data_IF_938576758268
#
_entry.id   IF_938576758268
#
_cell.length_a   1.000
_cell.length_b   1.000
_cell.length_c   1.000
_cell.angle_alpha   90.00
_cell.angle_beta   90.00
_cell.angle_gamma   90.00
#
_symmetry.space_group_name_H-M   'P 1'
#
loop_
_entity.id
_entity.type
_entity.pdbx_description
1 polymer ?
#
# COMPACT_ATOMS: atom_id res chain seq x y z
N UNK A 1 -15.20 -18.05 -13.14
CA UNK A 1 -14.04 -17.50 -12.59
C UNK A 1 -15.08 -16.14 -12.11
N UNK A 2 -15.57 -16.01 -10.40
CA UNK A 2 -16.78 -14.86 -10.03
C UNK A 2 -15.37 -13.18 -10.39
N UNK A 3 -15.87 -12.21 -10.99
CA UNK A 3 -15.62 -11.35 -10.82
C UNK A 3 -15.79 -10.31 -9.45
N UNK A 4 -14.26 -11.02 -8.95
CA UNK A 4 -14.59 -10.22 -7.75
C UNK A 4 -13.91 -8.63 -7.34
N UNK A 5 -14.33 -7.97 -7.14
CA UNK A 5 -14.24 -6.42 -7.64
C UNK A 5 -13.06 -6.34 -6.25
N UNK A 6 -12.48 -6.53 -6.39
CA UNK A 6 -11.01 -5.68 -5.35
C UNK A 6 -11.28 -4.41 -5.81
N UNK A 7 -11.54 -3.79 -4.32
CA UNK A 7 -11.50 -2.21 -4.51
C UNK A 7 -10.01 -1.24 -3.91
N UNK A 8 -9.42 -0.91 -4.05
CA UNK A 8 -8.21 -0.07 -3.32
C UNK A 8 -8.55 -0.02 -1.96
N UNK A 9 -9.35 0.56 -1.02
CA UNK A 9 -9.90 0.67 0.22
C UNK A 9 -9.27 -1.38 0.81
N UNK A 10 -9.80 -2.19 0.01
CA UNK A 10 -9.23 -3.48 0.27
C UNK A 10 -7.30 -3.78 0.82
N UNK A 11 -6.74 -2.86 -0.69
CA UNK A 11 -5.39 -2.95 -0.66
C UNK A 11 -4.93 -2.18 0.17
N UNK A 12 -5.52 -0.97 0.74
CA UNK A 12 -5.12 -0.36 1.68
C UNK A 12 -4.83 -0.85 3.17
N UNK A 13 -6.21 -1.30 3.55
CA UNK A 13 -6.35 -1.95 4.64
C UNK A 13 -4.96 -3.39 5.11
N UNK A 14 -5.40 -4.18 3.54
CA UNK A 14 -4.26 -5.13 3.76
C UNK A 14 -3.02 -4.44 4.20
N UNK A 15 -2.80 -3.62 3.39
CA UNK A 15 -0.88 -3.46 3.33
C UNK A 15 -0.63 -2.55 5.06
N UNK A 16 -1.86 -1.69 5.07
CA UNK A 16 -1.84 -1.12 6.43
C UNK A 16 -1.62 -2.38 7.95
N UNK A 17 -2.35 -3.62 7.80
CA UNK A 17 -2.25 -4.42 8.97
C UNK A 17 -1.10 -5.16 8.81
N UNK A 18 -0.58 -5.15 7.25
CA UNK A 18 0.74 -6.26 7.07
C UNK A 18 1.91 -5.44 7.85
N UNK A 19 1.95 -4.30 7.75
CA UNK A 19 2.95 -3.17 7.99
C UNK A 19 2.94 -2.70 9.37
N UNK A 20 1.79 -2.85 10.07
CA UNK A 20 1.99 -2.74 11.25
C UNK A 20 1.47 -4.42 12.34
N UNK A 21 1.40 -4.79 11.39
CA UNK A 21 0.69 -6.62 12.94
C UNK A 21 -0.03 -6.32 13.42
N UNK A 22 -1.02 -5.33 13.47
CA UNK A 22 -1.82 -4.81 14.21
C UNK A 22 -3.22 -4.32 13.35
N UNK A 23 -4.45 -4.69 13.77
CA UNK A 23 -5.79 -4.39 13.34
C UNK A 23 -6.11 -2.80 13.74
N UNK A 24 -6.03 -2.96 15.09
CA UNK A 24 -5.96 -1.46 15.71
C UNK A 24 -4.88 -0.05 15.56
N UNK A 25 -4.20 -0.54 15.15
CA UNK A 25 -2.77 0.40 14.86
C UNK A 25 -3.06 0.69 13.54
N UNK A 26 -3.41 -0.11 12.28
CA UNK A 26 -4.13 -0.22 10.75
C UNK A 26 -5.45 0.44 11.21
N UNK A 27 -6.35 0.64 12.15
CA UNK A 27 -7.22 1.78 11.76
C UNK A 27 -6.89 2.94 12.35
N UNK A 28 -6.02 3.10 13.36
CA UNK A 28 -6.02 4.43 13.73
C UNK A 28 -4.95 5.31 12.39
N UNK A 29 -4.06 4.31 11.82
CA UNK A 29 -3.41 5.20 10.36
C UNK A 29 -4.32 5.18 9.29
N UNK A 30 -5.63 3.91 9.15
CA UNK A 30 -5.93 4.41 8.26
C UNK A 30 -7.35 5.18 8.99
N UNK A 31 -7.49 5.77 9.51
CA UNK A 31 -8.95 6.88 10.49
C UNK A 31 -9.99 6.17 10.83
N UNK A 32 -10.09 5.35 10.55
CA UNK A 32 -11.25 4.58 10.42
C UNK A 32 -11.65 3.07 11.76
N UNK A 33 -12.30 2.97 12.14
CA UNK A 33 -13.20 1.43 13.17
C UNK A 33 -12.23 0.33 13.13
N UNK A 34 -11.90 0.03 14.29
CA UNK A 34 -11.18 -1.67 14.12
C UNK A 34 -12.04 -2.39 13.28
N UNK A 35 -13.28 -2.77 13.95
CA UNK A 35 -14.00 -3.28 12.87
C UNK A 35 -14.68 -3.11 11.68
N UNK A 36 -14.36 -2.02 10.79
CA UNK A 36 -14.13 -1.56 9.49
C UNK A 36 -13.40 -2.14 8.86
N UNK A 37 -11.89 -2.22 9.83
CA UNK A 37 -10.91 -2.97 9.25
C UNK A 37 -10.79 -4.75 8.95
N UNK A 38 -11.31 -4.96 10.48
CA UNK A 38 -11.42 -6.66 10.44
C UNK A 38 -12.98 -6.98 9.11
N UNK A 39 -13.59 -6.15 8.62
CA UNK A 39 -14.92 -6.43 7.97
C UNK A 39 -13.72 -6.06 6.38
N UNK A 40 -12.99 -5.39 6.69
CA UNK A 40 -12.47 -5.03 4.87
C UNK A 40 -11.42 -6.08 4.69
N UNK A 41 -10.81 -6.98 5.64
CA UNK A 41 -10.34 -7.61 5.42
C UNK A 41 -10.39 -9.12 5.21
N UNK A 42 -11.96 -9.23 5.99
CA UNK A 42 -12.95 -10.63 5.67
C UNK A 42 -13.22 -10.54 4.31
N UNK A 43 -13.74 -9.30 3.79
CA UNK A 43 -13.91 -9.04 2.57
C UNK A 43 -12.92 -9.91 1.41
N UNK A 44 -12.07 -9.00 1.59
CA UNK A 44 -10.47 -9.62 0.89
C UNK A 44 -10.64 -11.18 0.83
N UNK A 45 -10.48 -11.55 2.17
CA UNK A 45 -10.25 -12.67 2.09
C UNK A 45 -11.28 -13.86 1.38
N UNK A 46 -12.15 -13.45 1.59
CA UNK A 46 -13.66 -14.23 1.48
C UNK A 46 -13.60 -14.03 -0.11
N UNK A 47 -13.03 -13.21 -0.86
CA UNK A 47 -12.84 -12.66 -2.41
C UNK A 47 -11.66 -14.14 -2.63
N UNK A 48 -10.57 -13.84 -1.56
CA UNK A 48 -9.39 -14.41 -2.58
C UNK A 48 -9.59 -16.33 -2.13
N UNK A 49 -10.41 -16.57 -1.26
CA UNK A 49 -10.96 -17.71 -1.12
C UNK A 49 -9.71 -18.30 -0.07
N UNK A 50 -8.77 -17.43 0.73
CA UNK A 50 -7.74 -17.85 1.36
C UNK A 50 -7.64 -16.62 2.49
N UNK A 51 -6.99 -16.92 3.45
CA UNK A 51 -6.24 -16.09 4.68
C UNK A 51 -5.15 -15.49 4.06
N UNK A 52 -5.35 -14.87 4.54
CA UNK A 52 -4.17 -13.66 4.34
C UNK A 52 -3.09 -13.00 5.81
N UNK A 53 -3.36 -13.25 6.86
CA UNK A 53 -3.31 -13.36 7.98
C UNK A 53 -3.76 -14.71 8.49
N UNK A 54 -2.54 -15.30 9.45
CA UNK A 54 -3.20 -15.67 11.02
C UNK A 54 -3.01 -14.84 12.15
N UNK A 55 -4.23 -15.49 12.45
CA UNK A 55 -4.45 -14.58 14.29
C UNK A 55 -3.25 -15.13 15.14
N UNK A 56 -2.86 -14.43 16.21
CA UNK A 56 -1.97 -15.12 16.78
C UNK A 56 -1.81 -14.01 17.98
N UNK A 57 -1.29 -13.99 19.42
CA UNK A 57 -1.17 -13.58 20.29
C UNK A 57 -0.73 -12.14 20.27
N UNK A 58 0.43 -12.53 19.00
CA UNK A 58 1.46 -11.38 18.66
C UNK A 58 0.83 -9.88 18.00
N UNK A 59 -0.58 -10.34 17.55
CA UNK A 59 -1.78 -9.43 16.31
C UNK A 59 -1.40 -10.07 15.06
N UNK A 60 -1.46 -9.51 14.09
CA UNK A 60 -1.68 -10.09 12.71
C UNK A 60 -0.34 -10.12 11.88
N UNK A 61 -0.07 -11.77 11.90
CA UNK A 61 0.91 -11.93 10.82
C UNK A 61 0.53 -12.55 9.39
N UNK A 62 1.29 -12.61 8.46
CA UNK A 62 1.20 -12.71 7.18
C UNK A 62 0.90 -14.33 7.13
N UNK A 63 -0.07 -14.89 6.31
CA UNK A 63 0.09 -16.10 5.44
C UNK A 63 1.37 -15.87 4.81
N UNK A 64 1.83 -17.59 4.00
CA UNK A 64 2.56 -17.60 2.77
C UNK A 64 1.40 -17.23 1.75
N UNK A 65 0.28 -17.17 1.77
CA UNK A 65 -0.49 -16.45 0.49
C UNK A 65 -0.44 -14.88 0.48
N UNK A 66 -0.43 -14.65 2.27
CA UNK A 66 -0.57 -13.22 2.68
C UNK A 66 0.76 -12.34 1.83
N UNK A 67 1.78 -13.23 2.21
CA UNK A 67 3.23 -12.80 1.54
C UNK A 67 2.93 -12.57 0.08
N UNK A 68 2.56 -13.63 -0.42
CA UNK A 68 2.86 -13.57 -1.98
C UNK A 68 1.82 -12.67 -2.50
N UNK A 69 0.79 -12.35 -1.68
CA UNK A 69 -0.28 -11.14 -2.01
C UNK A 69 0.15 -9.94 -2.06
N UNK A 70 1.24 -9.85 -0.89
CA UNK A 70 1.58 -8.36 -0.35
C UNK A 70 2.36 -7.90 -1.34
N UNK A 71 3.51 -8.53 -2.02
CA UNK A 71 3.93 -8.30 -3.45
C UNK A 71 3.49 -7.50 -4.11
N UNK A 72 2.19 -7.79 -4.55
CA UNK A 72 1.41 -7.24 -5.65
C UNK A 72 0.49 -6.21 -5.18
N UNK A 73 0.17 -6.35 -4.53
CA UNK A 73 -0.77 -5.13 -3.57
C UNK A 73 0.70 -4.16 -3.53
N UNK A 74 1.38 -4.32 -2.85
CA UNK A 74 2.27 -2.97 -3.05
C UNK A 74 2.40 -2.57 -4.33
N UNK A 75 2.76 -3.08 -5.36
CA UNK A 75 3.29 -2.84 -6.86
C UNK A 75 1.40 -1.97 -7.56
N UNK A 76 0.60 -2.50 -7.79
CA UNK A 76 -0.81 -2.08 -7.47
C UNK A 76 -1.05 -0.99 -7.06
N UNK A 77 -0.69 -0.79 -5.57
CA UNK A 77 -0.92 0.77 -4.95
C UNK A 77 -0.48 1.92 -5.28
N UNK A 78 1.57 1.34 -5.34
CA UNK A 78 2.12 2.28 -6.61
C UNK A 78 2.15 2.66 -7.16
N UNK A 79 1.62 2.28 -8.36
CA UNK A 79 1.28 2.35 -10.23
C UNK A 79 0.10 3.08 -9.66
N UNK A 80 -1.04 2.93 -8.97
CA UNK A 80 -2.30 3.83 -8.79
C UNK A 80 -1.42 5.35 -8.36
N UNK A 81 -0.74 5.43 -7.29
CA UNK A 81 -0.46 7.00 -6.88
C UNK A 81 0.68 7.09 -7.90
N UNK A 82 1.02 6.78 -8.59
CA UNK A 82 1.86 7.40 -9.86
C UNK A 82 1.23 7.35 -10.57
N UNK A 83 0.00 7.12 -11.11
CA UNK A 83 -0.78 7.62 -12.09
C UNK A 83 -1.54 8.63 -12.18
N UNK A 84 -2.34 8.32 -10.68
CA UNK A 84 -2.84 9.84 -9.93
C UNK A 84 -1.78 10.89 -10.26
N UNK A 85 -0.68 10.98 -9.80
CA UNK A 85 0.37 12.45 -9.82
C UNK A 85 0.87 12.69 -10.94
N UNK A 86 0.84 11.46 -12.00
CA UNK A 86 0.87 12.03 -13.42
C UNK A 86 -0.41 13.02 -14.00
N UNK A 87 -1.39 12.95 -13.49
CA UNK A 87 -2.34 13.41 -14.36
C UNK A 87 -2.51 14.74 -13.51
N UNK A 88 -2.16 14.71 -12.33
CA UNK A 88 -2.11 16.16 -11.35
C UNK A 88 -0.96 17.06 -12.27
N UNK A 89 0.50 16.59 -12.44
CA UNK A 89 1.38 17.20 -13.42
C UNK A 89 0.78 17.41 -14.89
N UNK A 90 0.11 17.02 -15.50
CA UNK A 90 -0.43 17.35 -17.07
C UNK A 90 -1.36 19.02 -16.56
N UNK A 91 -2.27 18.66 -15.49
CA UNK A 91 -3.03 19.71 -15.36
C UNK A 91 -1.96 21.26 -14.89
N UNK A 92 -0.78 21.20 -14.48
CA UNK A 92 -0.06 21.99 -14.16
C UNK A 92 1.35 22.23 -15.35
N UNK A 93 0.30 22.90 -16.21
CA UNK A 93 1.41 22.72 -17.33
C UNK A 93 2.19 23.81 -16.77
N UNK A 94 3.54 23.65 -16.27
CA UNK A 94 5.12 24.48 -16.29
C UNK A 94 5.82 24.40 -15.36
N UNK A 95 5.46 22.25 -14.75
CA UNK A 95 6.84 22.38 -13.83
C UNK A 95 7.01 20.82 -13.51
N UNK A 96 7.85 19.97 -14.38
CA UNK A 96 7.57 18.58 -13.73
C UNK A 96 8.79 18.54 -12.61
N UNK A 97 7.68 17.61 -11.62
CA UNK A 97 9.00 17.46 -10.26
C UNK A 97 8.97 16.41 -10.01
N UNK A 98 10.66 15.89 -10.16
CA UNK A 98 10.62 14.06 -10.05
C UNK A 98 11.01 14.11 -8.57
N UNK A 99 10.58 13.09 -7.82
CA UNK A 99 11.50 12.86 -6.31
C UNK A 99 12.26 11.99 -7.04
N UNK A 100 13.64 12.22 -6.37
CA UNK A 100 14.71 11.02 -5.99
C UNK A 100 14.57 10.61 -4.73
N UNK A 101 14.77 8.99 -5.00
CA UNK A 101 15.63 8.60 -3.60
C UNK A 101 17.33 8.42 -3.44
N UNK A 102 18.08 9.03 -2.75
CA UNK A 102 19.12 9.23 -2.76
C UNK A 102 19.74 8.67 -1.35
N UNK A 103 20.63 7.85 -1.55
CA UNK A 103 21.71 8.03 -0.46
C UNK A 103 22.35 8.80 0.20
N UNK A 104 21.91 9.47 1.46
CA UNK A 104 22.79 10.59 1.93
C UNK A 104 24.26 10.64 1.74
N UNK A 105 24.94 9.48 1.46
CA UNK A 105 26.27 9.70 0.99
C UNK A 105 26.62 9.84 -0.49
N UNK A 106 25.75 10.12 -1.28
CA UNK A 106 25.93 10.17 -2.70
C UNK A 106 25.29 11.09 -2.92
N UNK A 107 24.26 12.07 -2.21
CA UNK A 107 23.13 12.95 -2.73
C UNK A 107 23.83 14.23 -2.59
N UNK A 108 25.47 14.30 -1.87
CA UNK A 108 26.47 16.25 -2.81
C UNK A 108 27.39 15.45 -3.68
N UNK A 109 27.13 14.67 -4.37
CA UNK A 109 27.90 14.01 -5.26
C UNK A 109 26.75 14.50 -6.81
N UNK A 110 25.50 13.87 -6.53
CA UNK A 110 24.67 13.38 -7.29
C UNK A 110 23.90 14.96 -7.70
N UNK A 111 23.69 15.75 -6.57
CA UNK A 111 22.85 16.97 -6.67
C UNK A 111 23.21 18.08 -7.71
N UNK A 112 24.49 18.24 -7.71
CA UNK A 112 25.19 19.77 -8.50
C UNK A 112 24.68 18.81 -10.14
N UNK A 113 24.64 17.60 -10.66
CA UNK A 113 24.72 17.23 -11.89
C UNK A 113 23.35 17.39 -12.57
N UNK A 114 22.30 16.94 -11.42
CA UNK A 114 20.97 17.66 -11.71
C UNK A 114 20.38 18.76 -11.97
N UNK A 115 21.48 19.65 -11.38
CA UNK A 115 20.52 21.67 -11.46
C UNK A 115 21.58 22.18 -12.82
N UNK A 116 21.95 21.26 -13.87
CA UNK A 116 22.49 22.01 -14.92
C UNK A 116 21.76 21.55 -15.99
#
# INVERSE_FOLDING_TARGET
>A
MTHEHIKFRHLQCFLAVAQHGSLQKAAGVLSITQPAVSKTLKELEGMLAVRLFERGRKGALLTHEGEAFMRHAGASVTALREAVASVAQTRRHGSAVVTLGVLPTVAPWLMPQLLL
#
